data_IF_269105833316
#
_entry.id   IF_269105833316
#
_cell.length_a   1.000
_cell.length_b   1.000
_cell.length_c   1.000
_cell.angle_alpha   90.00
_cell.angle_beta   90.00
_cell.angle_gamma   90.00
#
_symmetry.space_group_name_H-M   'P 1'
#
loop_
_entity.id
_entity.type
_entity.pdbx_description
1 polymer ?
#
# COMPACT_ATOMS: atom_id res chain seq x y z
N UNK A 1 0.24 16.02 -19.70
CA UNK A 1 0.37 14.65 -18.64
C UNK A 1 1.71 14.41 -17.64
N UNK A 2 0.53 14.18 -16.35
CA UNK A 2 1.65 14.31 -15.45
C UNK A 2 1.74 12.66 -15.22
N UNK A 3 3.44 12.55 -15.43
CA UNK A 3 4.25 11.24 -15.53
C UNK A 3 3.87 11.51 -13.56
N UNK A 4 3.66 10.07 -12.55
CA UNK A 4 3.45 10.37 -11.01
C UNK A 4 4.79 9.45 -10.91
N UNK A 5 5.67 10.12 -10.01
CA UNK A 5 6.93 9.15 -9.61
C UNK A 5 7.07 7.75 -9.69
N UNK A 6 7.63 7.27 -10.00
CA UNK A 6 7.64 5.66 -10.00
C UNK A 6 7.83 5.73 -8.07
N UNK A 7 6.67 5.14 -7.58
CA UNK A 7 6.84 5.11 -6.04
C UNK A 7 7.20 3.20 -5.70
N UNK A 8 8.53 3.03 -5.51
CA UNK A 8 9.42 1.87 -5.28
C UNK A 8 8.82 1.32 -4.12
N UNK A 9 8.00 -0.14 -4.00
CA UNK A 9 7.95 -0.57 -2.83
C UNK A 9 8.90 -1.45 -2.48
N UNK A 10 9.40 -1.55 -2.01
CA UNK A 10 11.16 -2.49 -1.14
C UNK A 10 10.81 -3.29 -0.26
N UNK A 11 9.73 -3.06 0.57
CA UNK A 11 9.38 -4.13 1.88
C UNK A 11 7.98 -3.42 2.01
N UNK A 12 7.30 -4.41 3.32
CA UNK A 12 6.14 -4.50 3.86
C UNK A 12 5.70 -2.59 4.30
N UNK A 13 6.32 -2.39 4.74
CA UNK A 13 6.40 -0.66 5.08
C UNK A 13 6.30 0.22 4.51
N UNK A 14 7.28 0.25 3.14
CA UNK A 14 6.84 1.19 2.03
C UNK A 14 5.96 0.51 0.95
N UNK A 15 5.56 -0.41 1.10
CA UNK A 15 4.13 -0.44 0.60
C UNK A 15 2.65 -0.06 1.47
N UNK A 16 2.80 -0.10 2.53
CA UNK A 16 1.72 0.83 3.38
C UNK A 16 2.22 2.19 3.09
N UNK A 17 3.64 2.64 3.23
CA UNK A 17 3.61 4.29 2.68
C UNK A 17 2.90 4.36 1.04
N UNK A 18 3.05 3.99 0.02
CA UNK A 18 2.60 3.95 -1.32
C UNK A 18 1.11 3.88 -1.00
N UNK A 19 0.62 3.35 -0.57
CA UNK A 19 -0.86 2.96 -0.64
C UNK A 19 -1.85 4.66 0.19
N UNK A 20 -0.98 4.93 1.08
CA UNK A 20 -1.04 6.27 1.59
C UNK A 20 -0.77 7.49 0.75
N UNK A 21 0.46 7.48 -0.47
CA UNK A 21 0.50 8.53 -1.11
C UNK A 21 -0.07 8.49 -2.51
N UNK A 22 -0.89 7.19 -3.25
CA UNK A 22 -1.51 6.89 -3.78
C UNK A 22 -3.18 7.44 -3.72
N UNK A 23 -3.41 6.90 -2.19
CA UNK A 23 -4.70 7.54 -1.62
C UNK A 23 -5.05 9.05 -1.70
N UNK A 24 -3.79 10.02 -1.06
CA UNK A 24 -4.14 11.02 -0.90
C UNK A 24 -3.64 11.85 -2.20
N UNK A 25 -3.32 11.57 -3.11
CA UNK A 25 -3.11 12.16 -4.47
C UNK A 25 -4.43 11.75 -5.22
N UNK A 26 -5.03 10.64 -4.88
CA UNK A 26 -6.66 10.73 -5.43
C UNK A 26 -7.50 11.60 -4.77
N UNK A 27 -7.16 11.97 -3.81
CA UNK A 27 -7.81 13.23 -3.29
C UNK A 27 -8.71 12.14 -1.74
N UNK A 28 -8.80 10.84 -1.81
CA UNK A 28 -9.32 10.47 -0.73
C UNK A 28 -9.21 10.20 0.58
N UNK A 29 -9.83 10.22 1.34
CA UNK A 29 -9.91 9.57 2.86
C UNK A 29 -9.65 8.38 3.00
N UNK A 30 -9.06 7.72 4.13
CA UNK A 30 -9.14 6.28 4.43
C UNK A 30 -10.35 5.61 4.55
N UNK A 31 -11.75 6.46 5.07
CA UNK A 31 -12.77 5.62 5.52
C UNK A 31 -13.54 5.68 3.94
N UNK A 32 -12.80 6.36 2.83
CA UNK A 32 -13.93 5.97 1.49
C UNK A 32 -12.66 5.09 0.55
N UNK A 33 -11.42 5.18 0.74
CA UNK A 33 -10.52 4.05 -0.02
C UNK A 33 -11.34 2.67 0.82
N UNK A 34 -11.43 2.90 1.81
CA UNK A 34 -11.70 1.30 2.62
C UNK A 34 -13.11 0.71 2.63
N UNK A 35 -13.93 1.87 1.94
CA UNK A 35 -15.03 1.56 1.64
C UNK A 35 -15.49 0.98 0.10
N UNK A 36 -14.11 1.73 -0.72
CA UNK A 36 -14.39 1.08 -2.21
C UNK A 36 -13.80 -0.34 -2.21
N UNK A 37 -13.08 -0.91 -1.33
CA UNK A 37 -12.76 -2.10 -1.63
C UNK A 37 -12.85 -3.29 -0.27
N UNK A 38 -13.52 -2.69 0.33
CA UNK A 38 -14.63 -3.86 1.21
C UNK A 38 -14.35 -3.85 2.71
N UNK A 39 -13.61 -3.29 3.14
CA UNK A 39 -12.33 -3.45 4.42
C UNK A 39 -12.80 -2.16 5.55
N UNK A 40 -12.71 -2.34 7.06
CA UNK A 40 -12.66 -1.81 7.80
C UNK A 40 -11.62 -0.66 7.63
N UNK A 41 -12.17 0.72 8.19
CA UNK A 41 -11.18 2.04 7.97
C UNK A 41 -10.11 1.75 9.01
N UNK A 42 -10.13 0.63 10.29
CA UNK A 42 -8.75 0.36 10.83
C UNK A 42 -8.06 -0.73 10.62
N UNK A 43 -8.28 -1.80 9.67
CA UNK A 43 -7.86 -2.38 8.74
C UNK A 43 -6.73 -1.24 7.54
N UNK A 44 -7.61 -0.46 7.11
CA UNK A 44 -6.48 0.78 6.40
C UNK A 44 -5.38 1.53 6.79
N UNK A 45 -5.66 1.58 8.41
CA UNK A 45 -4.88 2.61 9.16
C UNK A 45 -3.53 1.76 9.52
N UNK A 46 -3.72 0.41 9.50
CA UNK A 46 -2.82 -0.57 10.29
C UNK A 46 -2.00 -0.52 9.28
N UNK A 47 -2.65 -0.97 7.77
CA UNK A 47 -1.95 -0.97 6.25
C UNK A 47 -1.15 0.13 6.29
N UNK A 48 -1.64 1.06 6.28
CA UNK A 48 -0.85 2.20 5.84
C UNK A 48 0.53 2.96 7.10
N UNK A 49 -0.02 2.29 8.36
CA UNK A 49 1.43 2.56 9.05
C UNK A 49 2.53 1.43 8.94
N UNK A 50 2.40 0.54 7.73
CA UNK A 50 3.63 -0.99 8.00
C UNK A 50 3.09 -1.84 8.92
N UNK A 51 2.09 -1.98 9.49
CA UNK A 51 1.40 -2.58 10.75
C UNK A 51 0.53 -3.95 9.76
N UNK A 52 1.47 -4.63 8.65
CA UNK A 52 0.90 -5.30 8.57
C UNK A 52 1.30 -7.00 8.85
N UNK A 53 0.42 -7.89 8.50
CA UNK A 53 0.67 -9.38 8.74
C UNK A 53 1.60 -10.01 8.32
N UNK A 54 2.07 -11.25 8.82
CA UNK A 54 3.65 -11.84 8.26
C UNK A 54 3.28 -12.19 6.78
N UNK A 55 1.79 -12.82 6.40
CA UNK A 55 1.50 -13.02 5.21
C UNK A 55 2.21 -11.76 4.23
N UNK A 56 1.46 -10.75 4.41
CA UNK A 56 1.67 -9.60 3.94
C UNK A 56 3.76 -9.48 3.36
N UNK A 57 4.67 -9.49 4.87
CA UNK A 57 5.67 -9.58 4.43
C UNK A 57 6.32 -10.81 3.56
N UNK A 58 6.12 -11.81 3.83
CA UNK A 58 6.36 -12.89 2.85
C UNK A 58 5.86 -12.87 0.99
N UNK A 59 4.61 -12.02 0.94
CA UNK A 59 4.01 -11.60 -0.43
C UNK A 59 5.73 -10.70 -0.82
N UNK A 60 5.82 -9.55 -0.33
CA UNK A 60 6.56 -8.78 -1.03
C UNK A 60 8.04 -9.32 -1.32
N UNK A 61 8.63 -10.40 -0.27
CA UNK A 61 10.07 -11.44 -0.41
C UNK A 61 9.90 -11.76 -1.62
N UNK A 62 8.52 -12.61 -1.94
CA UNK A 62 8.44 -13.26 -3.01
C UNK A 62 8.46 -12.55 -4.21
N UNK A 63 7.59 -11.61 -4.74
CA UNK A 63 7.49 -10.53 -5.44
C UNK A 63 9.22 -10.09 -5.70
N UNK A 64 9.97 -9.98 -4.56
CA UNK A 64 11.46 -9.48 -4.76
C UNK A 64 12.42 -10.10 -5.50
N UNK A 65 11.88 -11.75 -4.68
CA UNK A 65 12.94 -12.94 -5.41
C UNK A 65 12.47 -12.90 -7.08
N UNK A 66 11.55 -12.29 -7.24
CA UNK A 66 10.86 -12.78 -8.98
C UNK A 66 11.24 -11.70 -9.20
N UNK A 67 12.19 -10.63 -9.15
CA UNK A 67 12.32 -8.99 -9.64
C UNK A 67 11.07 -8.70 -10.15
N UNK A 68 9.74 -8.68 -9.42
CA UNK A 68 8.60 -7.88 -9.89
C UNK A 68 9.21 -6.33 -9.27
N UNK A 69 8.72 -5.47 -10.10
CA UNK A 69 8.71 -4.23 -9.30
C UNK A 69 6.84 -3.80 -9.22
N UNK A 70 7.07 -3.32 -8.05
CA UNK A 70 5.80 -2.85 -7.63
C UNK A 70 5.57 -1.21 -7.48
#
# INVERSE_FOLDING_TARGET
MITLPEYRVYNAESLGGAIRHFREGAGLSQAELAERIGIHRETLVRIERGQLTEQVRRIVELLKELDVRL
#
